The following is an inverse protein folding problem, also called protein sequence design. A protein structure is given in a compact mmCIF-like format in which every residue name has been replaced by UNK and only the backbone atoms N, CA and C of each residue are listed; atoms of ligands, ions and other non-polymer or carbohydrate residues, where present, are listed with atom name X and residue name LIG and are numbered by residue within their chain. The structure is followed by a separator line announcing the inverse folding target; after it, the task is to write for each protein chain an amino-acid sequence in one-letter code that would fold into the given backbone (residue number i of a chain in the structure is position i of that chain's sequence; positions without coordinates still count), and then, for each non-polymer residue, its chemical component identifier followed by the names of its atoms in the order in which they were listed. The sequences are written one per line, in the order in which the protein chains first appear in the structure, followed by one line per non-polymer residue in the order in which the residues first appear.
data_IF_820612287614
#
_entry.id   IF_820612287614
#
_cell.length_a   1.000
_cell.length_b   1.000
_cell.length_c   1.000
_cell.angle_alpha   90.00
_cell.angle_beta   90.00
_cell.angle_gamma   90.00
#
_symmetry.space_group_name_H-M   'P 1'
#
loop_
_entity.id
_entity.type
_entity.pdbx_description
1 polymer ?
#
# COMPACT_ATOMS: atom_id res chain seq x y z
N UNK A 1 3.07 6.42 14.11
CA UNK A 1 4.40 7.61 13.04
C UNK A 1 4.02 9.15 12.55
N UNK A 2 4.62 9.71 13.26
CA UNK A 2 4.60 11.20 13.26
C UNK A 2 4.49 11.64 12.10
N UNK A 3 4.65 11.30 10.75
CA UNK A 3 5.15 11.50 9.63
C UNK A 3 4.45 12.46 8.68
N UNK A 4 3.08 12.60 9.36
CA UNK A 4 2.22 13.56 8.89
C UNK A 4 2.75 14.96 9.63
N UNK A 5 3.05 15.43 10.68
CA UNK A 5 3.07 16.29 11.82
C UNK A 5 5.20 16.54 11.31
N UNK A 6 5.76 15.74 10.62
CA UNK A 6 6.91 15.97 10.35
C UNK A 6 6.71 16.51 8.90
N UNK A 7 5.90 15.65 7.99
CA UNK A 7 5.88 16.68 6.82
C UNK A 7 5.10 18.60 7.00
N UNK A 8 4.42 18.20 7.66
CA UNK A 8 3.81 19.88 8.19
C UNK A 8 4.43 20.83 8.67
N UNK A 9 5.57 20.53 9.51
CA UNK A 9 6.87 20.99 9.84
C UNK A 9 8.04 21.36 8.90
N UNK A 10 8.13 20.39 8.33
CA UNK A 10 8.97 20.68 6.99
C UNK A 10 8.08 21.75 5.92
N UNK A 11 6.99 21.45 5.69
CA UNK A 11 6.15 22.32 4.58
C UNK A 11 5.81 23.75 4.99
N UNK A 12 5.41 24.00 6.19
CA UNK A 12 5.51 25.31 6.86
C UNK A 12 6.85 26.44 7.29
N UNK A 13 7.76 25.16 6.97
CA UNK A 13 9.19 26.07 7.39
C UNK A 13 9.44 26.51 5.78
N UNK A 14 8.76 26.61 4.77
CA UNK A 14 9.03 26.77 3.27
C UNK A 14 8.14 27.20 2.11
N UNK A 15 6.95 26.98 2.90
CA UNK A 15 5.45 27.36 2.09
C UNK A 15 4.85 28.20 2.65
N UNK A 16 4.32 29.18 2.33
CA UNK A 16 3.28 30.05 3.25
C UNK A 16 1.81 29.57 3.01
N UNK A 17 1.45 28.85 1.75
CA UNK A 17 -0.15 27.93 2.21
C UNK A 17 -0.12 26.35 1.96
N UNK A 18 0.51 26.63 3.52
CA UNK A 18 0.45 24.61 3.69
C UNK A 18 -1.22 24.04 3.17
N UNK A 19 -0.78 22.54 3.06
CA UNK A 19 -2.40 22.41 1.92
C UNK A 19 -1.98 21.07 2.82
N UNK A 20 -2.63 20.41 3.76
CA UNK A 20 -2.53 19.10 3.97
C UNK A 20 -2.96 18.19 3.69
N UNK A 21 -3.67 18.06 2.40
CA UNK A 21 -4.50 17.37 1.67
C UNK A 21 -3.13 16.63 0.84
N UNK A 22 -2.68 17.67 0.25
CA UNK A 22 -0.74 16.79 -0.22
C UNK A 22 -0.14 16.09 0.30
N UNK A 23 0.41 16.56 1.43
CA UNK A 23 0.91 15.26 2.42
C UNK A 23 0.11 13.99 2.74
N UNK A 24 -1.31 14.16 2.81
CA UNK A 24 -2.19 13.05 3.32
C UNK A 24 -2.17 12.34 1.72
N UNK A 25 -2.00 12.42 0.52
CA UNK A 25 -1.94 12.03 -0.70
C UNK A 25 -0.44 11.65 -0.50
N UNK A 26 0.39 12.20 -0.72
CA UNK A 26 1.36 11.71 -0.54
C UNK A 26 2.24 10.57 0.41
N UNK A 27 1.79 10.18 1.53
CA UNK A 27 1.50 9.05 2.59
C UNK A 27 0.42 7.98 1.96
N UNK A 28 -0.63 8.88 1.22
CA UNK A 28 -1.21 7.64 0.55
C UNK A 28 -0.24 6.53 -0.47
N UNK A 29 0.59 7.23 -1.00
CA UNK A 29 1.42 7.04 -2.56
C UNK A 29 2.44 6.46 -2.24
N UNK A 30 3.17 6.96 -0.71
CA UNK A 30 3.97 6.08 -0.08
C UNK A 30 3.43 4.81 -0.02
N UNK A 31 2.40 4.87 0.85
CA UNK A 31 2.41 3.67 1.18
C UNK A 31 1.83 2.30 0.43
N UNK A 32 1.10 3.20 -0.91
CA UNK A 32 0.34 2.10 -1.95
C UNK A 32 1.54 1.71 -2.46
N UNK A 33 2.74 2.03 -3.52
CA UNK A 33 3.45 2.11 -3.71
C UNK A 33 4.22 1.00 -3.10
N UNK A 34 4.72 1.23 -1.79
CA UNK A 34 5.39 -0.20 -1.12
C UNK A 34 4.68 -1.34 -0.97
N UNK A 35 3.04 -1.34 -1.00
CA UNK A 35 2.64 -2.81 -0.86
C UNK A 35 2.27 -2.98 -2.70
N UNK A 36 2.55 -2.32 -3.22
CA UNK A 36 2.67 -2.86 -5.05
C UNK A 36 4.06 -3.34 -5.08
N UNK A 37 4.98 -3.04 -4.62
CA UNK A 37 6.92 -3.43 -4.20
C UNK A 37 6.36 -4.44 -4.05
N UNK A 38 6.03 -4.62 -2.57
CA UNK A 38 6.13 -6.25 -1.78
C UNK A 38 5.00 -7.16 -2.80
N UNK A 39 3.95 -7.34 -3.38
CA UNK A 39 3.34 -7.85 -3.95
C UNK A 39 4.28 -8.53 -5.37
N UNK A 40 5.20 -7.64 -5.85
CA UNK A 40 5.76 -7.76 -6.96
C UNK A 40 6.99 -9.03 -6.36
N UNK A 41 7.43 -8.71 -4.96
CA UNK A 41 8.66 -8.84 -4.46
C UNK A 41 8.23 -10.12 -4.19
N UNK A 42 7.22 -10.39 -3.46
CA UNK A 42 6.38 -11.50 -3.05
C UNK A 42 6.25 -12.47 -3.85
N UNK A 43 5.54 -11.93 -5.12
CA UNK A 43 5.40 -13.28 -6.41
C UNK A 43 6.66 -13.90 -6.91
N UNK A 44 7.66 -13.13 -6.99
CA UNK A 44 8.92 -12.93 -7.67
C UNK A 44 9.91 -14.06 -6.69
N UNK A 45 9.73 -14.00 -5.46
CA UNK A 45 10.12 -14.85 -4.05
C UNK A 45 9.57 -16.22 -4.19
N UNK A 46 8.60 -16.27 -4.21
CA UNK A 46 8.01 -17.09 -4.41
C UNK A 46 8.25 -18.45 -5.87
N UNK A 47 7.95 -17.92 -6.74
CA UNK A 47 8.82 -18.20 -8.11
C UNK A 47 9.86 -18.91 -7.84
N UNK A 48 11.11 -18.06 -7.64
CA UNK A 48 11.90 -18.13 -7.62
C UNK A 48 12.48 -19.26 -6.12
N UNK A 49 11.95 -19.46 -5.39
CA UNK A 49 12.49 -20.31 -4.03
C UNK A 49 11.44 -21.36 -4.89
N UNK A 50 10.46 -22.22 -5.64
CA UNK A 50 9.84 -22.67 -6.13
C UNK A 50 10.45 -23.53 -7.27
N UNK A 51 10.96 -22.69 -7.74
CA UNK A 51 12.00 -22.89 -9.00
C UNK A 51 13.76 -23.51 -8.95
N UNK A 52 14.07 -23.07 -8.07
CA UNK A 52 15.48 -24.22 -7.40
C UNK A 52 15.09 -24.95 -6.62
N UNK A 53 13.89 -25.24 -5.92
CA UNK A 53 13.54 -26.91 -5.20
C UNK A 53 13.59 -27.66 -5.76
N UNK A 54 13.36 -27.60 -7.46
CA UNK A 54 12.59 -28.28 -8.02
C UNK A 54 13.82 -28.81 -9.28
N UNK A 55 14.62 -27.40 -9.85
CA UNK A 55 15.46 -27.22 -11.20
C UNK A 55 16.81 -26.22 -10.58
N UNK A 56 17.66 -27.34 -11.06
CA UNK A 56 19.07 -26.67 -10.19
C UNK A 56 19.13 -25.22 -11.50
N UNK A 57 20.36 -24.38 -11.15
CA UNK A 57 20.42 -22.96 -11.07
C UNK A 57 20.83 -23.28 -12.50
N UNK A 58 21.55 -24.35 -12.97
CA UNK A 58 22.27 -23.76 -14.37
C UNK A 58 21.40 -24.60 -15.44
N UNK A 59 20.01 -25.05 -14.66
CA UNK A 59 19.18 -25.94 -16.40
C UNK A 59 18.53 -24.64 -17.09
N UNK A 60 18.60 -24.95 -18.18
CA UNK A 60 17.81 -24.03 -19.30
C UNK A 60 16.11 -24.25 -19.26
N UNK A 61 15.81 -23.37 -18.20
CA UNK A 61 13.94 -23.66 -18.53
C UNK A 61 13.14 -23.50 -19.71
N UNK A 62 12.86 -24.47 -20.52
CA UNK A 62 12.06 -24.25 -22.05
C UNK A 62 10.82 -25.05 -21.55
N UNK A 63 10.12 -25.26 -20.23
CA UNK A 63 8.70 -25.32 -20.22
C UNK A 63 8.99 -24.81 -18.32
N UNK A 64 7.96 -24.23 -18.03
CA UNK A 64 7.39 -24.03 -16.72
C UNK A 64 7.24 -25.48 -16.00
N UNK A 65 7.93 -25.99 -14.89
CA UNK A 65 8.28 -27.07 -14.44
C UNK A 65 6.74 -27.06 -12.94
N UNK A 66 5.82 -28.03 -13.27
CA UNK A 66 5.14 -28.33 -12.16
C UNK A 66 5.57 -28.63 -11.08
N UNK A 67 5.19 -27.27 -10.23
CA UNK A 67 5.71 -27.97 -8.27
C UNK A 67 4.51 -28.44 -7.89
N UNK A 68 4.53 -30.04 -7.33
CA UNK A 68 4.36 -30.25 -6.31
C UNK A 68 3.15 -29.32 -5.40
N UNK A 69 1.73 -29.73 -4.96
CA UNK A 69 1.06 -28.73 -4.19
C UNK A 69 1.36 -28.70 -2.53
N UNK A 70 1.71 -30.22 -2.72
CA UNK A 70 2.62 -29.92 -0.80
C UNK A 70 3.90 -28.91 -0.74
N UNK A 71 4.49 -29.08 -1.76
CA UNK A 71 5.91 -28.40 -1.70
C UNK A 71 5.38 -26.88 -1.83
N UNK A 72 4.59 -26.56 -2.53
CA UNK A 72 3.78 -25.12 -2.55
C UNK A 72 3.79 -24.84 -1.08
N UNK A 73 3.01 -26.03 -0.45
CA UNK A 73 2.30 -25.65 0.91
C UNK A 73 3.60 -25.11 1.73
N UNK A 74 4.60 -26.29 1.75
CA UNK A 74 5.75 -26.20 2.67
C UNK A 74 6.44 -24.69 2.36
N UNK A 75 6.77 -24.23 0.73
CA UNK A 75 7.75 -22.93 1.01
C UNK A 75 6.69 -21.85 1.56
N UNK A 76 5.56 -21.46 1.09
CA UNK A 76 4.11 -20.95 1.72
C UNK A 76 4.56 -20.92 3.11
N UNK A 77 4.79 -21.78 4.31
CA UNK A 77 4.35 -22.14 5.89
C UNK A 77 6.40 -21.65 6.25
N UNK A 78 7.20 -21.85 5.40
CA UNK A 78 8.73 -21.23 5.28
C UNK A 78 8.90 -19.82 5.38
N UNK A 79 8.03 -19.11 4.04
CA UNK A 79 8.43 -17.35 3.84
C UNK A 79 7.34 -16.99 5.49
N UNK A 80 6.13 -17.16 5.84
CA UNK A 80 5.55 -16.86 7.14
C UNK A 80 6.37 -17.72 8.07
N UNK A 81 6.82 -18.22 8.76
CA UNK A 81 7.69 -18.89 9.71
C UNK A 81 9.48 -18.27 10.10
N UNK A 82 9.80 -17.75 8.66
CA UNK A 82 10.93 -17.23 8.62
C UNK A 82 10.63 -15.67 8.57
N UNK A 83 9.66 -14.98 8.13
CA UNK A 83 9.80 -13.61 7.87
C UNK A 83 10.67 -12.97 9.67
N UNK A 84 12.18 -13.10 9.69
CA UNK A 84 12.21 -12.05 10.37
C UNK A 84 12.52 -11.12 10.68
N UNK A 85 13.04 -10.29 11.56
CA UNK A 85 12.99 -8.11 11.83
C UNK A 85 14.30 -8.40 10.72
N UNK A 86 15.38 -9.12 10.59
CA UNK A 86 16.05 -8.55 9.80
C UNK A 86 15.98 -8.89 8.59
N UNK A 87 14.93 -9.23 7.66
CA UNK A 87 14.47 -9.82 6.56
C UNK A 87 13.46 -8.47 6.44
N UNK A 88 13.05 -8.06 7.46
CA UNK A 88 11.80 -6.69 7.15
C UNK A 88 12.59 -5.42 6.81
N UNK A 89 13.94 -5.49 7.66
CA UNK A 89 15.01 -4.28 7.83
C UNK A 89 15.36 -4.27 6.64
N UNK A 90 16.29 -5.64 5.59
CA UNK A 90 16.38 -5.44 4.26
C UNK A 90 15.39 -5.01 3.78
N UNK A 91 14.16 -5.08 3.89
CA UNK A 91 12.82 -4.58 2.80
C UNK A 91 13.08 -3.39 2.94
N UNK A 92 12.85 -3.10 3.91
CA UNK A 92 12.71 -1.61 4.62
C UNK A 92 13.75 -0.54 3.92
N UNK A 93 14.84 -1.24 4.04
CA UNK A 93 16.29 -0.25 3.29
C UNK A 93 16.23 -0.12 2.00
N UNK A 94 15.65 -1.47 1.34
CA UNK A 94 15.56 -1.69 -0.33
C UNK A 94 14.58 -0.40 -0.32
N UNK A 95 13.29 -0.65 -0.21
CA UNK A 95 12.29 0.26 -0.78
C UNK A 95 12.63 2.34 -0.33
N UNK A 96 13.67 2.13 0.76
CA UNK A 96 13.65 3.20 1.07
C UNK A 96 14.75 3.94 -0.10
N UNK A 97 15.49 3.03 -0.20
CA UNK A 97 16.65 3.41 -1.56
C UNK A 97 15.65 4.07 -2.65
N UNK A 98 14.89 2.48 -3.46
CA UNK A 98 14.11 2.54 -4.53
C UNK A 98 13.22 3.51 -4.96
N UNK A 99 12.41 3.85 -4.27
CA UNK A 99 11.04 4.73 -3.65
C UNK A 99 11.17 6.24 -4.19
N UNK A 100 12.51 6.77 -4.17
CA UNK A 100 12.22 7.93 -4.89
C UNK A 100 12.16 7.80 -6.15
N UNK A 101 12.69 6.79 -6.98
CA UNK A 101 13.24 6.58 -8.49
C UNK A 101 12.22 6.23 -8.87
N UNK A 102 10.45 5.91 -8.35
CA UNK A 102 9.42 5.95 -8.54
C UNK A 102 8.76 7.44 -8.59
N UNK A 103 8.85 8.03 -7.52
CA UNK A 103 7.96 9.69 -7.43
C UNK A 103 9.55 10.71 -7.21
N UNK A 104 10.14 10.46 -8.39
CA UNK A 104 11.04 11.28 -8.01
C UNK A 104 10.80 13.05 -7.79
N UNK A 105 9.74 13.61 -8.36
CA UNK A 105 8.98 15.10 -8.01
C UNK A 105 8.78 15.13 -6.43
N UNK A 106 8.41 13.86 -5.66
CA UNK A 106 7.98 14.38 -4.82
C UNK A 106 8.35 13.97 -3.39
N UNK A 107 9.47 13.05 -3.59
CA UNK A 107 10.22 12.51 -2.57
C UNK A 107 11.49 12.28 -2.65
N UNK A 108 11.84 14.04 -2.56
CA UNK A 108 13.18 14.89 -1.85
C UNK A 108 13.40 13.87 -0.96
N UNK A 109 14.85 14.20 -0.96
CA UNK A 109 15.73 13.66 0.56
C UNK A 109 15.43 14.07 1.56
N UNK A 110 14.79 15.02 2.24
CA UNK A 110 13.86 16.02 3.07
C UNK A 110 12.82 14.95 2.81
N UNK A 111 11.90 15.40 2.13
CA UNK A 111 10.91 14.72 2.64
C UNK A 111 10.83 12.42 2.70
N UNK A 112 11.99 11.86 2.54
CA UNK A 112 12.52 10.93 2.76
C UNK A 112 12.75 10.96 3.86
N UNK A 113 13.17 11.60 4.74
CA UNK A 113 13.65 11.88 5.95
C UNK A 113 13.23 12.18 6.93
N UNK A 114 11.77 13.13 6.55
CA UNK A 114 10.57 12.99 7.34
C UNK A 114 9.79 11.69 7.60
N UNK A 115 9.68 11.26 6.32
CA UNK A 115 8.65 9.74 6.70
C UNK A 115 9.59 8.62 6.31
N UNK A 116 10.75 8.19 6.83
CA UNK A 116 11.70 7.26 6.95
C UNK A 116 11.07 6.15 8.15
N UNK A 117 10.40 6.83 8.99
CA UNK A 117 9.66 5.47 10.36
C UNK A 117 8.47 5.00 9.37
N UNK A 118 7.82 6.11 8.93
CA UNK A 118 6.48 5.41 8.34
C UNK A 118 7.00 4.83 6.87
N UNK A 119 7.60 5.09 6.14
CA UNK A 119 8.57 4.17 4.86
C UNK A 119 8.99 2.57 5.28
N UNK A 120 9.24 2.50 6.45
CA UNK A 120 9.78 1.28 7.01
C UNK A 120 8.27 0.49 7.28
N UNK A 121 7.41 1.27 8.21
CA UNK A 121 6.39 0.40 9.02
C UNK A 121 5.59 0.32 8.07
N UNK A 122 5.42 0.71 6.69
CA UNK A 122 4.57 0.46 5.51
C UNK A 122 5.20 -0.93 4.97
N UNK A 123 6.80 -1.01 4.65
CA UNK A 123 7.36 -2.11 4.16
C UNK A 123 7.16 -3.24 5.01
N UNK A 124 6.94 -3.35 6.48
CA UNK A 124 7.23 -4.20 7.26
C UNK A 124 5.27 -4.80 7.15
N UNK A 125 4.29 -4.21 7.01
CA UNK A 125 3.43 -4.08 6.89
C UNK A 125 2.54 -4.72 5.80
N UNK A 126 2.95 -4.42 4.93
CA UNK A 126 2.56 -4.45 3.48
C UNK A 126 3.30 -5.47 3.05
N UNK A 127 4.46 -6.50 3.44
CA UNK A 127 5.09 -7.22 3.39
C UNK A 127 4.61 -8.82 4.13
N UNK A 128 4.17 -8.36 5.85
CA UNK A 128 3.19 -9.40 6.36
C UNK A 128 2.30 -9.26 5.60
N UNK A 129 1.69 -8.16 5.32
CA UNK A 129 0.04 -8.67 3.91
C UNK A 129 -0.08 -9.84 2.83
N UNK A 130 1.10 -9.26 2.33
CA UNK A 130 1.30 -9.99 1.10
C UNK A 130 1.78 -11.57 0.89
N UNK A 131 2.40 -11.48 1.83
CA UNK A 131 3.25 -13.17 2.65
C UNK A 131 1.92 -14.08 3.26
N UNK A 132 0.74 -13.67 3.66
CA UNK A 132 -0.42 -14.34 3.46
C UNK A 132 -1.00 -15.61 2.94
N UNK A 133 -1.69 -16.54 3.04
CA UNK A 133 -2.03 -17.30 2.14
C UNK A 133 -3.65 -17.13 2.53
N UNK A 134 -4.23 -17.22 1.90
CA UNK A 134 -4.41 -16.34 0.76
C UNK A 134 -4.25 -14.90 1.16
N UNK A 135 -2.85 -14.12 0.17
CA UNK A 135 -2.35 -12.42 0.80
C UNK A 135 -3.94 -11.55 1.04
N UNK A 136 -3.44 -11.04 1.56
CA UNK A 136 -4.12 -9.90 2.44
C UNK A 136 -4.42 -9.25 0.77
N UNK A 137 -5.56 -7.74 1.09
CA UNK A 137 -5.82 -6.94 -0.11
C UNK A 137 -5.97 -5.59 0.32
N UNK A 138 -5.54 -4.71 -0.18
CA UNK A 138 -5.82 -3.13 -0.22
C UNK A 138 -6.30 -2.93 -1.04
N UNK A 139 -7.32 -1.49 -0.54
CA UNK A 139 -8.63 -0.94 -2.39
C UNK A 139 -8.37 0.66 -1.40
N UNK A 140 -8.11 0.94 -2.63
CA UNK A 140 -7.71 3.14 -2.35
C UNK A 140 -8.21 3.64 -3.36
N UNK A 141 -8.40 3.11 -4.74
CA UNK A 141 -9.82 3.34 -5.81
C UNK A 141 -10.71 4.27 -5.61
N UNK A 142 -10.93 4.95 -4.42
CA UNK A 142 -12.17 5.71 -3.64
C UNK A 142 -12.40 6.96 -4.36
N UNK A 143 -11.79 7.90 -4.99
CA UNK A 143 -11.62 9.15 -5.29
C UNK A 143 -12.99 9.44 -6.25
N UNK A 144 -13.77 9.74 -6.29
CA UNK A 144 -14.54 10.40 -6.80
C UNK A 144 -16.00 9.21 -7.15
N UNK A 145 -15.87 8.42 -6.22
CA UNK A 145 -16.90 7.60 -5.67
C UNK A 145 -18.28 7.54 -5.03
N UNK A 146 -18.86 7.22 -4.97
CA UNK A 146 -20.83 7.50 -3.72
C UNK A 146 -19.79 7.22 -2.87
N UNK A 147 -19.82 7.77 -1.14
CA UNK A 147 -19.52 7.65 0.18
C UNK A 147 -20.61 6.50 0.32
N UNK A 148 -20.07 5.26 0.64
CA UNK A 148 -20.39 3.77 1.17
C UNK A 148 -19.86 3.62 2.47
N UNK A 149 -21.06 3.81 3.78
CA UNK A 149 -20.76 3.27 4.62
C UNK A 149 -20.53 1.98 5.39
N UNK A 150 -20.65 1.13 4.62
CA UNK A 150 -20.22 -0.23 4.80
C UNK A 150 -18.59 -0.62 4.72
N UNK A 151 -18.27 0.04 3.84
CA UNK A 151 -17.00 0.16 3.57
C UNK A 151 -16.12 1.36 3.93
N UNK A 152 -16.31 2.35 4.04
CA UNK A 152 -15.75 3.80 4.34
C UNK A 152 -15.76 4.20 5.54
N UNK A 153 -15.22 5.18 6.42
CA UNK A 153 -15.66 6.39 7.42
C UNK A 153 -14.97 7.55 7.27
N UNK A 154 -15.67 8.54 7.54
CA UNK A 154 -15.11 9.71 7.28
C UNK A 154 -13.98 9.94 7.93
N UNK A 155 -13.36 10.88 7.12
CA UNK A 155 -11.65 11.64 7.99
C UNK A 155 -12.20 13.05 9.33
N UNK A 156 -12.27 14.02 8.24
CA UNK A 156 -12.75 14.95 8.92
C UNK A 156 -13.81 15.85 8.42
N UNK A 157 -14.16 15.78 7.09
CA UNK A 157 -15.46 16.05 6.24
C UNK A 157 -16.48 14.92 6.10
N UNK A 158 -17.56 14.74 6.45
CA UNK A 158 -18.67 14.30 5.52
C UNK A 158 -18.81 14.65 4.49
N UNK A 159 -19.59 13.78 3.38
CA UNK A 159 -20.41 14.25 1.85
C UNK A 159 -20.79 12.48 1.35
N UNK A 160 -21.75 12.84 0.36
CA UNK A 160 -22.11 11.57 -0.36
C UNK A 160 -21.07 11.92 -1.53
N UNK A 161 -19.77 12.07 -1.79
CA UNK A 161 -19.12 11.50 -2.77
C UNK A 161 -17.51 11.48 -1.68
N UNK A 162 -16.34 11.06 -2.02
CA UNK A 162 -14.99 10.59 -2.01
C UNK A 162 -14.33 11.67 -2.72
N UNK A 163 -13.77 13.08 -1.79
CA UNK A 163 -13.08 13.80 -2.32
C UNK A 163 -11.74 13.08 -2.67
N UNK A 164 -11.31 12.31 -1.52
CA UNK A 164 -9.90 11.83 -1.44
C UNK A 164 -10.00 10.48 -0.58
N UNK A 165 -8.90 9.63 -0.61
CA UNK A 165 -8.98 9.11 0.26
C UNK A 165 -7.16 9.10 1.02
N UNK A 166 -7.75 8.76 2.17
CA UNK A 166 -6.91 8.76 3.86
C UNK A 166 -6.25 7.75 3.99
N UNK A 167 -6.68 6.91 3.94
CA UNK A 167 -6.38 5.76 4.42
C UNK A 167 -7.19 4.40 3.64
N UNK A 168 -6.54 3.18 2.98
CA UNK A 168 -7.20 2.20 2.32
C UNK A 168 -7.88 1.73 2.84
N UNK A 169 -8.77 0.89 2.67
CA UNK A 169 -9.65 -0.21 2.92
C UNK A 169 -8.75 -1.24 2.84
N UNK A 170 -8.72 -2.13 4.09
CA UNK A 170 -8.42 -4.11 3.91
C UNK A 170 -9.07 -4.68 4.24
N UNK A 171 -8.67 -6.25 3.18
CA UNK A 171 -9.57 -7.16 2.93
C UNK A 171 -8.62 -8.09 3.24
N UNK A 172 -9.25 -9.15 4.02
CA UNK A 172 -8.57 -10.66 4.27
C UNK A 172 -7.78 -11.33 2.94
N UNK A 173 -8.84 -11.19 2.01
CA UNK A 173 -8.02 -11.56 0.87
C UNK A 173 -8.81 -10.78 -0.40
N UNK A 174 -8.96 -11.19 -1.48
CA UNK A 174 -9.51 -10.63 -2.59
C UNK A 174 -10.79 -11.18 -2.99
N UNK A 175 -11.75 -10.67 -3.07
CA UNK A 175 -13.17 -10.64 -2.41
C UNK A 175 -13.45 -10.89 -1.32
N UNK A 176 -12.68 -11.29 -0.10
CA UNK A 176 -12.59 -11.68 1.16
C UNK A 176 -13.34 -10.11 2.27
N UNK A 177 -13.80 -11.28 3.91
CA UNK A 177 -14.54 -9.99 4.32
C UNK A 177 -13.41 -8.99 4.60
N UNK A 178 -14.07 -7.53 4.60
CA UNK A 178 -13.53 -6.27 5.16
C UNK A 178 -12.98 -6.36 6.67
N UNK A 179 -12.06 -5.93 6.08
CA UNK A 179 -10.61 -6.42 7.83
C UNK A 179 -11.03 -4.58 8.33
N UNK A 180 -10.98 -3.67 7.98
CA UNK A 180 -10.65 -2.45 7.79
C UNK A 180 -11.40 -1.51 7.01
N UNK A 181 -12.35 -0.77 7.46
CA UNK A 181 -12.90 0.58 6.34
C UNK A 181 -11.82 1.49 5.64
N UNK A 182 -11.88 1.87 4.60
CA UNK A 182 -11.21 2.75 4.33
C UNK A 182 -11.58 4.20 5.14
N UNK A 183 -10.72 5.08 5.30
CA UNK A 183 -10.90 6.41 5.56
C UNK A 183 -11.10 7.01 4.41
N UNK A 184 -11.77 8.54 4.69
CA UNK A 184 -12.05 9.10 3.33
C UNK A 184 -12.51 10.30 3.66
N UNK A 185 -11.66 11.48 3.12
CA UNK A 185 -12.70 12.80 2.99
C UNK A 185 -13.67 12.86 1.95
N UNK A 186 -14.97 13.46 2.91
CA UNK A 186 -16.05 13.65 2.02
C UNK A 186 -15.95 14.88 1.29
N UNK A 187 -17.04 15.27 0.18
CA UNK A 187 -17.43 16.40 -0.11
C UNK A 187 -18.74 16.07 -0.86
N UNK A 188 -19.59 17.56 -0.29
CA UNK A 188 -21.24 17.66 -0.59
C UNK A 188 -21.02 17.80 -2.41
N UNK A 189 -22.10 17.17 -3.04
CA UNK A 189 -22.33 17.37 -4.36
C UNK A 189 -23.31 18.54 -4.19
N UNK A 190 -22.66 19.61 -5.00
CA UNK A 190 -24.21 20.68 -5.19
C UNK A 190 -25.20 19.75 -6.23
N UNK A 191 -26.39 19.46 -5.73
CA UNK A 191 -27.49 18.93 -5.60
C UNK A 191 -28.05 20.46 -6.91
N UNK A 192 -27.40 20.40 -8.15
CA UNK A 192 -28.13 21.25 -9.35
C UNK A 192 -30.03 21.00 -9.54
N UNK A 193 -29.92 22.01 -8.82
CA UNK A 193 -31.99 22.28 -8.39
C UNK A 193 -32.25 21.97 -9.71
N UNK A 194 -33.56 21.12 -9.75
CA UNK A 194 -34.30 20.67 -10.12
C UNK A 194 -35.65 22.53 -10.32
N UNK A 195 -35.14 23.04 -11.39
CA UNK A 195 -36.15 24.50 -11.35
C UNK A 195 -37.11 23.34 -12.03
N UNK A 196 -37.99 23.74 -11.19
CA UNK A 196 -39.41 23.24 -11.78
C UNK A 196 -39.66 24.03 -13.51
N UNK A 197 -40.06 23.18 -14.36
CA UNK A 197 -40.90 23.88 -15.10
C UNK A 197 -42.34 24.32 -15.07
N UNK A 198 -42.75 24.92 -15.00
CA UNK A 198 -44.12 25.61 -14.72
C UNK A 198 -44.75 25.16 -16.54
#
# INVERSE_FOLDING_TARGET
TDALENLEKLRKATETNYDEEKDVQLLLSILTEIFQMCKRDATEHMDNMSRLLITPSTVKIKHKPKVPAALLKEIKDFRRQHCSESVLQCLGEHYLENLPERNPEQLGPEVIKACKKYILKCAELSWLMVIQDPPMCMEWQFTGSEFKSETMRSFTKSGDQVQFVVWPALYLHDNGALVAKAIVQGMKTEKKGRKNQK
#
